data_IF_820175621144
#
_entry.id   IF_820175621144
#
_cell.length_a   1.000
_cell.length_b   1.000
_cell.length_c   1.000
_cell.angle_alpha   90.00
_cell.angle_beta   90.00
_cell.angle_gamma   90.00
#
_symmetry.space_group_name_H-M   'P 1'
#
loop_
_entity.id
_entity.type
_entity.pdbx_description
1 polymer ?
#
# COMPACT_ATOMS: atom_id res chain seq x y z
N UNK A 1 85.18 52.74 29.54
CA UNK A 1 83.70 53.07 29.10
C UNK A 1 82.90 53.46 27.80
N UNK A 2 84.23 53.75 27.11
CA UNK A 2 84.05 53.96 25.34
C UNK A 2 84.15 52.53 25.02
N UNK A 3 83.99 51.29 25.32
CA UNK A 3 83.86 49.99 24.81
C UNK A 3 82.24 49.71 25.02
N UNK A 4 81.70 50.03 25.83
CA UNK A 4 80.01 49.86 26.20
C UNK A 4 78.91 50.93 26.02
N UNK A 5 79.69 51.95 25.58
CA UNK A 5 78.69 53.25 24.36
C UNK A 5 78.60 52.99 23.22
N UNK A 6 79.41 52.18 22.53
CA UNK A 6 79.47 51.89 21.51
C UNK A 6 78.67 50.54 21.23
N UNK A 7 78.93 49.83 22.08
CA UNK A 7 78.14 48.53 21.97
C UNK A 7 76.97 49.02 22.10
N UNK A 8 76.43 49.65 23.22
CA UNK A 8 74.80 50.63 22.79
C UNK A 8 73.98 50.94 22.00
N UNK A 9 75.39 51.88 20.82
CA UNK A 9 74.61 52.41 19.81
C UNK A 9 74.39 51.24 18.81
N UNK A 10 75.41 50.57 18.72
CA UNK A 10 75.04 49.27 17.57
C UNK A 10 73.79 48.73 18.08
N UNK A 11 73.60 48.37 18.97
CA UNK A 11 72.10 48.03 19.41
C UNK A 11 71.36 48.55 19.07
N UNK A 12 71.29 49.79 19.51
CA UNK A 12 70.42 50.79 18.71
C UNK A 12 69.84 51.15 17.15
N UNK A 13 71.05 50.74 16.73
CA UNK A 13 70.75 50.83 15.16
C UNK A 13 70.07 49.65 14.52
N UNK A 14 70.73 48.53 15.42
CA UNK A 14 69.99 47.18 14.80
C UNK A 14 68.48 47.47 15.51
N UNK A 15 68.03 48.23 16.11
CA UNK A 15 66.73 48.12 16.38
C UNK A 15 65.92 48.78 15.06
N UNK A 16 66.68 50.15 15.02
CA UNK A 16 65.95 50.93 14.27
C UNK A 16 66.02 50.09 12.58
N UNK A 17 66.69 49.20 12.38
CA UNK A 17 67.14 48.88 11.30
C UNK A 17 65.76 47.34 11.41
N UNK A 18 65.57 47.18 12.45
CA UNK A 18 64.54 46.16 12.98
C UNK A 18 63.24 46.84 12.55
N UNK A 19 63.03 47.95 12.62
CA UNK A 19 61.94 49.25 12.53
C UNK A 19 61.67 48.91 10.93
N UNK A 20 60.06 48.93 11.08
CA UNK A 20 59.63 49.26 9.70
C UNK A 20 59.55 50.36 8.82
N UNK A 21 60.60 51.12 9.32
CA UNK A 21 60.63 52.46 9.01
C UNK A 21 62.18 52.51 8.03
N UNK A 22 61.63 52.66 7.10
CA UNK A 22 62.56 52.59 5.78
C UNK A 22 63.43 53.61 5.57
N UNK A 23 62.91 55.04 5.84
CA UNK A 23 62.98 56.19 5.84
C UNK A 23 64.56 56.94 6.31
N UNK A 24 64.56 56.03 7.97
CA UNK A 24 66.46 55.74 8.58
C UNK A 24 67.38 55.37 8.62
N UNK A 25 67.22 54.08 7.46
CA UNK A 25 68.27 52.86 7.23
C UNK A 25 68.99 53.78 6.45
N UNK A 26 68.97 54.57 5.34
CA UNK A 26 70.00 55.12 4.56
C UNK A 26 71.39 56.21 5.32
N UNK A 27 70.88 57.07 6.34
CA UNK A 27 71.25 57.95 7.90
C UNK A 27 71.77 56.83 8.40
N UNK A 28 70.99 55.85 8.76
CA UNK A 28 71.63 54.91 10.23
C UNK A 28 72.73 54.49 9.55
N UNK A 29 72.56 53.29 8.06
CA UNK A 29 74.15 53.31 7.90
C UNK A 29 75.53 53.86 7.42
N UNK A 30 75.09 55.28 7.29
CA UNK A 30 75.94 55.96 6.52
C UNK A 30 77.06 56.93 7.80
N UNK A 31 76.36 56.51 9.18
CA UNK A 31 76.67 57.15 10.08
C UNK A 31 77.80 55.89 10.83
N UNK A 32 77.32 54.58 10.56
CA UNK A 32 78.25 53.40 10.70
C UNK A 32 79.76 53.23 9.71
N UNK A 33 79.48 53.30 8.39
CA UNK A 33 80.28 53.90 7.72
C UNK A 33 81.02 54.69 8.12
N UNK A 34 80.93 55.93 8.14
CA UNK A 34 81.89 57.24 8.78
C UNK A 34 82.47 56.99 10.38
N UNK A 35 82.07 55.97 11.11
CA UNK A 35 83.40 55.50 12.10
C UNK A 35 83.69 54.72 12.11
N UNK A 36 85.16 54.62 12.67
CA UNK A 36 86.50 53.46 12.53
C UNK A 36 85.46 51.89 13.36
N UNK A 37 84.75 51.76 13.40
CA UNK A 37 84.37 50.55 14.31
C UNK A 37 83.08 49.73 13.13
N UNK A 38 83.17 50.15 11.98
CA UNK A 38 82.19 49.23 10.91
C UNK A 38 82.21 47.58 10.99
N UNK A 39 83.39 47.44 11.20
CA UNK A 39 84.09 45.98 10.89
C UNK A 39 82.79 45.36 12.13
N UNK A 40 82.85 45.83 13.47
CA UNK A 40 82.36 45.27 14.70
C UNK A 40 80.73 45.40 14.36
N UNK A 41 80.12 46.56 13.57
CA UNK A 41 78.88 46.06 13.90
C UNK A 41 78.71 45.16 12.78
N UNK A 42 79.19 45.24 11.57
CA UNK A 42 78.94 44.12 10.91
C UNK A 42 79.21 42.92 11.48
N UNK A 43 79.90 42.65 12.45
CA UNK A 43 79.71 41.36 13.04
C UNK A 43 78.80 41.38 14.10
N UNK A 44 78.22 42.32 14.78
CA UNK A 44 76.85 41.76 15.12
C UNK A 44 75.93 41.92 14.80
N UNK A 45 75.53 42.48 13.25
CA UNK A 45 74.42 42.08 12.46
C UNK A 45 74.36 40.68 12.26
N UNK A 46 75.48 40.38 11.11
CA UNK A 46 75.83 38.85 11.18
C UNK A 46 75.37 37.77 11.92
N UNK A 47 75.17 38.27 13.82
CA UNK A 47 75.48 37.49 15.04
C UNK A 47 73.70 37.72 14.97
N UNK A 48 72.79 38.85 14.56
CA UNK A 48 71.85 39.15 14.76
C UNK A 48 71.01 38.53 13.73
N UNK A 49 71.18 38.06 12.45
CA UNK A 49 70.77 36.86 11.70
C UNK A 49 70.77 36.00 12.24
N UNK A 50 71.88 35.55 12.38
CA UNK A 50 72.07 33.83 12.69
C UNK A 50 71.11 33.73 14.23
N UNK A 51 70.74 34.73 14.98
CA UNK A 51 69.80 34.86 16.37
C UNK A 51 68.70 34.77 15.47
N UNK A 52 68.15 35.46 15.07
CA UNK A 52 66.65 35.06 14.24
C UNK A 52 66.67 34.10 13.49
N UNK A 53 67.37 33.70 12.65
CA UNK A 53 67.38 32.41 11.81
C UNK A 53 66.99 31.25 12.65
N UNK A 54 67.57 30.89 13.89
CA UNK A 54 68.10 29.97 14.99
C UNK A 54 66.31 30.42 15.53
N UNK A 55 65.77 31.29 15.51
CA UNK A 55 64.22 31.70 16.43
C UNK A 55 63.16 31.24 15.36
N UNK A 56 63.48 31.39 14.06
CA UNK A 56 62.32 30.89 13.34
C UNK A 56 62.92 29.66 12.60
N UNK A 57 63.71 28.51 12.94
CA UNK A 57 64.15 27.32 12.75
C UNK A 57 63.29 26.84 14.39
N UNK A 58 63.50 27.32 15.48
CA UNK A 58 62.83 26.83 16.31
C UNK A 58 61.55 26.95 16.53
N UNK A 59 60.73 27.63 16.08
CA UNK A 59 59.61 27.98 15.71
C UNK A 59 58.65 27.27 14.76
N UNK A 60 59.11 27.20 13.53
CA UNK A 60 59.21 26.05 12.67
C UNK A 60 59.38 24.62 13.09
N UNK A 61 60.46 24.11 13.60
CA UNK A 61 60.28 22.73 14.45
C UNK A 61 59.60 22.89 14.96
N UNK A 62 59.00 23.44 16.19
CA UNK A 62 58.30 23.36 17.32
C UNK A 62 56.53 22.97 16.86
N UNK A 63 56.20 24.00 15.50
CA UNK A 63 54.66 23.69 14.83
C UNK A 63 54.78 22.52 13.65
N UNK A 64 55.81 22.17 13.08
CA UNK A 64 55.78 20.84 12.12
C UNK A 64 55.40 19.91 12.62
N UNK A 65 55.22 18.98 13.58
CA UNK A 65 54.57 17.91 13.80
C UNK A 65 53.02 18.28 13.61
N UNK A 66 52.74 19.21 14.67
CA UNK A 66 51.31 19.87 14.63
C UNK A 66 50.57 19.99 13.25
N UNK A 67 51.10 20.73 12.22
CA UNK A 67 50.71 20.99 10.90
C UNK A 67 50.97 19.51 10.36
N UNK A 68 51.70 18.59 10.07
CA UNK A 68 51.33 17.00 9.62
C UNK A 68 50.59 16.75 10.34
N UNK A 69 50.13 16.50 11.33
CA UNK A 69 49.16 15.75 12.13
C UNK A 69 47.65 16.33 11.58
N UNK A 70 47.16 17.37 11.58
CA UNK A 70 46.77 18.27 10.91
C UNK A 70 46.08 17.87 9.79
N UNK A 71 46.90 17.76 8.58
CA UNK A 71 47.20 17.86 7.17
C UNK A 71 46.68 15.82 7.24
N UNK A 72 47.24 15.08 8.27
CA UNK A 72 47.05 13.97 8.20
C UNK A 72 45.76 13.59 8.85
N UNK A 73 44.63 14.51 9.37
CA UNK A 73 43.63 14.65 9.96
C UNK A 73 42.74 14.77 8.89
N UNK A 74 43.35 15.50 8.54
CA UNK A 74 42.01 15.96 7.26
C UNK A 74 41.81 15.54 5.82
N UNK A 75 43.01 14.81 5.69
CA UNK A 75 42.89 13.73 4.73
C UNK A 75 42.12 12.43 4.98
N UNK A 76 41.91 12.11 6.76
CA UNK A 76 41.13 10.92 6.78
C UNK A 76 39.54 11.42 7.23
N UNK A 77 39.47 12.07 7.40
CA UNK A 77 38.12 12.62 7.39
C UNK A 77 37.89 12.78 5.61
N UNK A 78 38.33 13.71 4.47
CA UNK A 78 38.27 13.20 3.59
C UNK A 78 37.75 12.03 3.16
N UNK A 79 39.00 10.80 3.52
CA UNK A 79 38.76 9.70 3.60
C UNK A 79 36.94 8.83 3.78
N UNK A 80 36.89 9.47 5.42
CA UNK A 80 35.48 9.05 5.51
C UNK A 80 34.17 9.30 5.36
N UNK A 81 34.58 10.52 4.86
CA UNK A 81 33.25 11.26 3.78
C UNK A 81 32.88 10.78 2.60
N UNK A 82 34.16 10.22 2.22
CA UNK A 82 33.88 9.68 0.43
C UNK A 82 33.20 8.52 0.92
N UNK A 83 33.60 7.76 1.78
CA UNK A 83 32.97 6.43 2.19
C UNK A 83 31.16 6.39 2.57
N UNK A 84 31.26 7.21 3.47
CA UNK A 84 30.03 7.59 4.29
C UNK A 84 28.96 7.94 2.49
N UNK A 85 29.03 8.61 1.65
CA UNK A 85 29.05 9.52 0.87
C UNK A 85 28.17 8.12 -0.42
N UNK A 86 29.90 7.03 -0.17
CA UNK A 86 29.08 6.19 -1.07
C UNK A 86 28.11 5.16 -0.48
N UNK A 87 28.02 4.92 1.20
CA UNK A 87 27.31 3.97 1.73
C UNK A 87 25.44 4.70 1.45
N UNK A 88 25.99 6.18 1.46
CA UNK A 88 24.45 6.56 1.37
C UNK A 88 23.79 6.75 0.04
N UNK A 89 24.69 6.86 -0.92
CA UNK A 89 24.24 6.63 -2.36
C UNK A 89 23.79 5.18 -2.92
N UNK A 90 24.49 3.90 -2.29
CA UNK A 90 23.93 2.74 -2.24
C UNK A 90 22.65 2.21 -1.61
N UNK A 91 22.60 2.65 -0.32
CA UNK A 91 21.37 2.64 0.42
C UNK A 91 20.24 2.91 -0.21
N UNK A 92 20.38 4.33 -0.46
CA UNK A 92 18.97 5.45 -1.27
C UNK A 92 18.53 4.51 -2.18
N UNK A 93 19.64 4.19 -3.00
CA UNK A 93 19.57 2.87 -4.40
C UNK A 93 18.54 1.21 -3.92
N UNK A 94 19.56 0.81 -3.15
CA UNK A 94 18.49 -0.16 -3.04
C UNK A 94 17.00 0.01 -1.87
N UNK A 95 16.93 0.83 -1.35
CA UNK A 95 15.62 2.10 -0.74
C UNK A 95 14.79 1.99 -2.22
N UNK A 96 15.51 2.28 -3.40
CA UNK A 96 13.91 2.85 -4.46
C UNK A 96 13.77 1.41 -4.68
N UNK A 97 14.57 0.74 -5.26
CA UNK A 97 14.88 -0.74 -5.88
C UNK A 97 13.68 -1.45 -5.11
N UNK A 98 13.97 -2.01 -3.60
CA UNK A 98 12.52 -2.66 -2.66
C UNK A 98 11.90 -1.81 -2.51
N UNK A 99 11.87 -0.20 -2.73
CA UNK A 99 10.12 0.51 -3.00
C UNK A 99 9.67 0.57 -4.19
N UNK A 100 9.84 0.24 -5.59
CA UNK A 100 9.68 -0.24 -6.81
C UNK A 100 8.93 -1.69 -6.38
N UNK A 101 9.57 -2.49 -6.18
CA UNK A 101 9.20 -3.90 -5.86
C UNK A 101 7.52 -3.88 -5.38
N UNK A 102 7.80 -3.14 -3.88
CA UNK A 102 6.55 -2.70 -2.99
C UNK A 102 5.71 -2.03 -3.54
N UNK A 103 5.85 -1.34 -4.46
CA UNK A 103 4.54 -0.58 -4.82
C UNK A 103 3.74 -1.56 -5.96
N UNK A 104 4.65 -2.31 -6.69
CA UNK A 104 4.05 -3.22 -8.24
C UNK A 104 3.40 -4.50 -7.36
N UNK A 105 3.64 -4.91 -6.08
CA UNK A 105 2.71 -6.00 -5.79
C UNK A 105 2.06 -5.14 -4.36
N UNK A 106 1.80 -4.05 -4.44
CA UNK A 106 0.58 -3.35 -3.41
C UNK A 106 -0.57 -3.58 -4.52
N UNK A 107 -0.25 -2.93 -5.93
CA UNK A 107 -0.59 -2.79 -7.09
C UNK A 107 -2.01 -4.14 -7.37
N UNK A 108 -1.22 -4.94 -7.12
CA UNK A 108 -1.20 -6.48 -7.91
C UNK A 108 -2.32 -7.30 -6.46
N UNK A 109 -2.16 -6.57 -5.27
CA UNK A 109 -3.14 -7.12 -4.00
C UNK A 109 -4.39 -6.20 -4.07
N UNK A 110 -3.93 -4.98 -4.86
CA UNK A 110 -5.24 -4.19 -4.76
C UNK A 110 -6.35 -4.70 -5.99
N UNK A 111 -5.71 -5.10 -6.70
CA UNK A 111 -5.96 -5.54 -7.69
C UNK A 111 -7.17 -7.26 -7.53
N UNK A 112 -6.14 -7.59 -6.84
CA UNK A 112 -7.08 -9.11 -6.30
C UNK A 112 -8.07 -8.55 -5.00
N UNK A 113 -8.13 -8.02 -4.17
CA UNK A 113 -9.21 -7.27 -3.39
C UNK A 113 -10.37 -7.15 -4.39
N UNK A 114 -10.04 -6.33 -5.24
CA UNK A 114 -11.30 -5.97 -6.20
C UNK A 114 -11.78 -7.08 -6.35
N UNK A 115 -11.36 -8.40 -7.26
CA UNK A 115 -11.63 -9.10 -7.82
C UNK A 115 -12.15 -10.25 -6.76
N UNK A 116 -11.58 -10.24 -5.08
CA UNK A 116 -12.44 -10.92 -4.30
C UNK A 116 -13.72 -10.11 -4.27
N UNK A 117 -13.65 -9.16 -3.79
CA UNK A 117 -14.87 -8.48 -3.19
C UNK A 117 -16.08 -8.65 -4.71
N UNK A 118 -15.47 -8.54 -5.42
CA UNK A 118 -16.38 -9.15 -6.65
C UNK A 118 -17.06 -10.24 -6.55
N UNK A 119 -16.28 -11.18 -6.56
CA UNK A 119 -16.58 -12.88 -6.49
C UNK A 119 -17.35 -13.04 -4.79
N UNK A 120 -17.22 -12.39 -3.97
CA UNK A 120 -18.07 -12.27 -2.98
C UNK A 120 -19.63 -11.75 -2.64
N UNK A 121 -19.62 -10.55 -3.80
CA UNK A 121 -20.68 -10.04 -3.78
C UNK A 121 -21.52 -10.35 -4.91
N UNK A 122 -21.12 -11.39 -6.03
CA UNK A 122 -21.56 -12.06 -7.00
C UNK A 122 -22.31 -13.47 -6.01
N UNK A 123 -21.63 -13.74 -5.51
CA UNK A 123 -22.08 -15.10 -4.37
C UNK A 123 -23.15 -15.26 -3.52
N UNK A 124 -23.28 -13.90 -3.03
CA UNK A 124 -24.62 -13.20 -2.49
C UNK A 124 -25.43 -12.95 -3.02
N UNK A 125 -25.57 -12.22 -4.19
CA UNK A 125 -26.51 -12.34 -5.07
C UNK A 125 -26.70 -13.77 -5.56
N UNK A 126 -26.09 -14.52 -6.21
CA UNK A 126 -26.58 -15.91 -6.31
C UNK A 126 -27.37 -16.80 -5.20
N UNK A 127 -26.60 -16.67 -4.09
CA UNK A 127 -27.19 -17.09 -2.54
C UNK A 127 -29.03 -16.73 -2.72
N UNK A 128 -28.92 -15.39 -2.86
CA UNK A 128 -30.61 -14.76 -3.01
C UNK A 128 -31.02 -15.21 -4.09
N UNK A 129 -30.54 -15.36 -5.50
CA UNK A 129 -31.63 -15.98 -6.20
C UNK A 129 -31.64 -18.15 -6.36
N UNK A 130 -31.29 -18.39 -5.92
CA UNK A 130 -30.90 -20.00 -5.55
C UNK A 130 -32.55 -19.98 -4.87
N UNK A 131 -32.72 -19.98 -3.71
CA UNK A 131 -34.01 -20.31 -3.33
C UNK A 131 -35.07 -20.30 -4.45
N UNK A 132 -35.12 -18.89 -4.86
CA UNK A 132 -36.36 -18.61 -5.99
C UNK A 132 -36.31 -19.67 -6.72
N UNK A 133 -35.02 -19.90 -7.64
CA UNK A 133 -34.92 -20.93 -8.85
C UNK A 133 -35.75 -22.31 -8.85
N UNK A 134 -34.86 -22.81 -6.99
CA UNK A 134 -35.10 -24.22 -7.02
C UNK A 134 -36.97 -24.00 -6.73
N UNK A 135 -37.38 -23.51 -5.86
CA UNK A 135 -38.61 -23.35 -5.42
C UNK A 135 -39.47 -23.61 -7.13
N UNK A 136 -39.26 -22.65 -7.59
CA UNK A 136 -39.89 -22.37 -9.16
C UNK A 136 -39.50 -23.63 -9.85
N UNK A 137 -38.69 -24.29 -9.85
CA UNK A 137 -38.18 -25.93 -10.55
C UNK A 137 -39.23 -26.32 -9.46
N UNK A 138 -39.26 -26.72 -8.08
CA UNK A 138 -39.97 -27.72 -7.47
C UNK A 138 -42.21 -27.62 -7.98
N UNK A 139 -41.91 -26.44 -8.25
CA UNK A 139 -43.49 -26.00 -8.42
C UNK A 139 -44.27 -26.89 -9.77
N UNK A 140 -43.23 -26.01 -10.50
CA UNK A 140 -43.32 -27.29 -11.81
C UNK A 140 -43.04 -28.99 -11.80
N UNK A 141 -42.30 -29.50 -10.93
CA UNK A 141 -42.39 -30.78 -10.64
C UNK A 141 -43.83 -31.08 -10.46
N UNK A 142 -44.33 -30.23 -8.72
CA UNK A 142 -45.80 -30.50 -8.52
C UNK A 142 -47.19 -30.56 -9.89
N UNK A 143 -46.19 -29.57 -10.21
CA UNK A 143 -47.33 -29.33 -11.23
C UNK A 143 -47.45 -31.05 -12.37
N UNK A 144 -46.34 -31.23 -13.22
CA UNK A 144 -45.99 -32.55 -13.51
C UNK A 144 -46.94 -33.50 -13.14
N UNK A 145 -46.53 -33.49 -11.40
CA UNK A 145 -46.67 -34.82 -10.89
C UNK A 145 -48.63 -34.54 -10.52
N UNK A 146 -49.09 -34.11 -10.95
CA UNK A 146 -50.95 -33.75 -10.81
C UNK A 146 -50.99 -33.40 -9.15
N UNK A 147 -50.11 -32.63 -8.31
CA UNK A 147 -50.16 -32.16 -7.11
C UNK A 147 -50.91 -30.98 -7.08
N UNK A 148 -51.41 -31.02 -7.80
CA UNK A 148 -52.28 -28.99 -7.91
C UNK A 148 -52.56 -28.03 -6.51
N UNK A 149 -52.98 -28.72 -5.60
CA UNK A 149 -53.27 -28.41 -4.21
C UNK A 149 -51.79 -27.91 -3.36
N UNK A 150 -50.33 -28.58 -3.62
CA UNK A 150 -49.23 -28.29 -3.26
C UNK A 150 -48.80 -27.04 -4.00
N UNK A 151 -49.21 -27.23 -5.31
CA UNK A 151 -48.45 -26.70 -6.14
C UNK A 151 -48.77 -25.06 -6.06
N UNK A 152 -50.24 -24.56 -5.60
CA UNK A 152 -50.72 -23.79 -5.67
C UNK A 152 -50.44 -22.81 -4.82
N UNK A 153 -49.96 -23.40 -3.62
CA UNK A 153 -49.51 -23.28 -2.20
C UNK A 153 -48.02 -22.83 -2.52
N UNK A 154 -47.21 -23.69 -3.10
CA UNK A 154 -45.85 -23.31 -3.78
C UNK A 154 -46.02 -21.94 -4.39
N UNK A 155 -46.95 -21.35 -5.06
CA UNK A 155 -46.91 -20.59 -6.16
C UNK A 155 -47.09 -19.11 -5.14
N UNK A 156 -48.60 -19.26 -4.51
CA UNK A 156 -48.40 -18.01 -3.33
C UNK A 156 -47.23 -17.91 -2.79
N UNK A 157 -46.58 -18.77 -2.16
CA UNK A 157 -45.11 -18.38 -1.64
C UNK A 157 -44.30 -17.79 -1.89
N UNK A 158 -44.18 -18.03 -3.05
CA UNK A 158 -42.73 -17.59 -4.37
C UNK A 158 -43.35 -16.30 -4.62
N UNK A 159 -44.66 -15.72 -4.91
CA UNK A 159 -45.11 -14.91 -5.11
C UNK A 159 -44.59 -13.07 -4.24
N UNK A 160 -45.27 -14.00 -2.82
CA UNK A 160 -45.45 -13.18 -1.49
C UNK A 160 -43.95 -12.90 -1.18
N UNK A 161 -43.24 -13.91 -1.00
CA UNK A 161 -42.26 -14.22 -0.22
C UNK A 161 -40.47 -14.08 -1.06
N UNK A 162 -40.50 -14.63 -1.91
CA UNK A 162 -39.22 -14.98 -2.59
C UNK A 162 -38.76 -14.15 -3.80
N UNK A 163 -40.17 -13.69 -4.72
CA UNK A 163 -40.05 -12.77 -5.82
C UNK A 163 -39.53 -11.38 -5.48
N UNK A 164 -40.05 -10.86 -4.46
CA UNK A 164 -40.09 -9.09 -4.00
C UNK A 164 -38.23 -9.81 -3.53
N UNK A 165 -37.78 -10.25 -3.09
CA UNK A 165 -36.43 -10.41 -3.00
C UNK A 165 -35.69 -10.42 -3.58
N UNK A 166 -35.89 -10.66 -5.27
CA UNK A 166 -35.09 -10.98 -6.44
C UNK A 166 -35.61 -9.63 -7.58
N UNK A 167 -36.67 -8.80 -7.12
CA UNK A 167 -37.11 -7.96 -7.65
C UNK A 167 -36.76 -6.98 -9.11
N UNK A 168 -35.36 -6.99 -8.48
CA UNK A 168 -34.20 -5.97 -9.44
C UNK A 168 -34.01 -7.14 -10.73
N UNK A 169 -33.98 -8.21 -10.86
CA UNK A 169 -33.36 -9.36 -11.77
C UNK A 169 -34.89 -9.12 -12.59
N UNK A 170 -34.09 -9.25 -13.96
CA UNK A 170 -35.64 -9.54 -15.04
C UNK A 170 -36.09 -10.92 -14.84
N UNK A 171 -35.15 -11.92 -14.67
CA UNK A 171 -35.54 -13.06 -14.74
C UNK A 171 -37.00 -13.32 -13.72
N UNK A 172 -36.99 -12.86 -12.48
CA UNK A 172 -37.94 -12.39 -11.39
C UNK A 172 -39.25 -11.69 -12.34
N UNK A 173 -39.18 -10.96 -12.44
CA UNK A 173 -40.32 -10.09 -13.63
C UNK A 173 -41.13 -11.16 -14.37
N UNK A 174 -40.22 -11.81 -14.94
CA UNK A 174 -40.64 -13.52 -16.62
C UNK A 174 -41.25 -13.93 -15.61
N UNK A 175 -40.93 -14.54 -14.10
CA UNK A 175 -41.64 -15.26 -13.73
C UNK A 175 -42.90 -15.01 -12.86
N UNK A 176 -42.99 -13.75 -12.72
CA UNK A 176 -43.99 -12.98 -12.09
C UNK A 176 -45.25 -13.00 -13.13
N UNK A 177 -45.07 -12.80 -14.36
CA UNK A 177 -46.21 -12.17 -15.31
C UNK A 177 -46.43 -14.04 -15.88
N UNK A 178 -45.64 -15.12 -15.25
CA UNK A 178 -46.25 -16.32 -15.78
C UNK A 178 -47.35 -16.42 -14.34
N UNK A 179 -46.96 -16.45 -13.62
CA UNK A 179 -47.57 -17.19 -12.21
C UNK A 179 -49.09 -16.95 -12.88
N UNK A 180 -49.72 -15.89 -13.18
CA UNK A 180 -51.55 -16.08 -13.42
C UNK A 180 -51.70 -17.27 -14.38
N UNK A 181 -50.77 -17.44 -15.40
CA UNK A 181 -51.44 -18.57 -16.51
C UNK A 181 -51.21 -20.22 -15.54
N UNK A 182 -50.05 -20.16 -14.58
CA UNK A 182 -49.89 -21.32 -14.14
C UNK A 182 -51.16 -21.37 -13.43
N UNK A 183 -51.88 -20.64 -12.45
CA UNK A 183 -52.89 -20.47 -11.82
C UNK A 183 -53.95 -20.96 -12.39
N UNK A 184 -54.06 -20.24 -13.71
CA UNK A 184 -54.96 -20.77 -14.53
C UNK A 184 -55.06 -22.12 -15.27
N UNK A 185 -54.08 -22.22 -15.48
CA UNK A 185 -53.73 -23.46 -16.26
C UNK A 185 -54.11 -25.27 -14.74
N UNK A 186 -53.61 -24.18 -13.49
CA UNK A 186 -54.17 -25.73 -12.78
C UNK A 186 -55.56 -25.78 -12.22
N UNK A 187 -55.94 -24.65 -12.39
CA UNK A 187 -57.54 -24.72 -12.71
C UNK A 187 -58.14 -25.37 -13.70
N UNK A 188 -58.32 -25.18 -14.92
CA UNK A 188 -58.63 -25.58 -16.09
C UNK A 188 -58.23 -27.18 -15.96
N UNK A 189 -57.16 -27.84 -15.64
CA UNK A 189 -57.06 -29.06 -15.43
C UNK A 189 -57.44 -29.87 -14.12
N UNK A 190 -57.87 -29.25 -13.23
CA UNK A 190 -58.06 -29.80 -12.38
C UNK A 190 -59.78 -29.90 -12.34
N UNK A 191 -60.30 -28.87 -13.30
CA UNK A 191 -61.84 -28.92 -13.01
C UNK A 191 -62.43 -30.13 -14.31
N UNK A 192 -61.24 -29.89 -15.42
CA UNK A 192 -61.89 -31.15 -16.31
C UNK A 192 -61.28 -32.57 -15.23
N UNK A 193 -60.44 -32.57 -14.69
CA UNK A 193 -60.43 -33.59 -13.62
C UNK A 193 -61.66 -34.21 -12.99
N UNK A 194 -62.25 -33.09 -12.38
CA UNK A 194 -63.10 -33.78 -11.58
C UNK A 194 -64.61 -33.58 -12.38
N UNK A 195 -64.36 -32.55 -13.87
CA UNK A 195 -65.44 -33.07 -14.67
C UNK A 195 -65.59 -34.89 -14.94
N UNK A 196 -64.39 -34.61 -15.40
CA UNK A 196 -64.24 -36.28 -15.88
C UNK A 196 -64.84 -37.39 -14.73
N UNK A 197 -64.46 -37.35 -13.62
CA UNK A 197 -64.74 -37.93 -12.32
C UNK A 197 -65.70 -37.57 -11.87
N UNK A 198 -66.94 -37.11 -12.02
CA UNK A 198 -68.10 -36.63 -11.65
C UNK A 198 -69.06 -37.84 -12.78
N UNK A 199 -68.59 -37.45 -13.86
CA UNK A 199 -69.32 -38.50 -15.31
C UNK A 199 -68.63 -39.93 -15.23
N UNK A 200 -67.85 -39.97 -14.65
CA UNK A 200 -67.30 -41.46 -14.29
C UNK A 200 -68.46 -42.00 -12.85
N UNK A 201 -68.51 -41.35 -11.77
CA UNK A 201 -69.21 -41.65 -11.04
C UNK A 201 -70.69 -41.88 -11.51
N UNK A 202 -71.20 -41.40 -12.45
CA UNK A 202 -72.63 -41.11 -12.76
C UNK A 202 -72.94 -42.19 -13.58
N UNK A 203 -71.98 -42.87 -14.63
CA UNK A 203 -71.90 -44.56 -15.65
C UNK A 203 -71.61 -45.79 -14.57
N UNK A 204 -71.25 -45.28 -13.41
CA UNK A 204 -70.94 -46.15 -12.60
C UNK A 204 -72.52 -46.23 -11.21
N UNK A 205 -72.71 -45.21 -11.33
CA UNK A 205 -73.83 -45.15 -10.32
C UNK A 205 -75.24 -45.38 -10.63
N UNK A 206 -75.23 -45.53 -11.91
CA UNK A 206 -76.39 -45.97 -13.43
C UNK A 206 -76.62 -47.58 -12.85
N UNK A 207 -75.15 -48.20 -12.91
CA UNK A 207 -74.87 -49.61 -12.86
C UNK A 207 -75.46 -50.04 -11.11
N UNK A 208 -74.70 -49.62 -10.11
CA UNK A 208 -75.15 -50.15 -8.80
C UNK A 208 -76.53 -49.50 -8.63
N UNK A 209 -77.28 -48.27 -9.17
CA UNK A 209 -78.56 -48.28 -8.99
C UNK A 209 -79.55 -49.44 -9.82
N UNK A 210 -79.00 -50.05 -10.38
CA UNK A 210 -80.00 -50.89 -11.20
C UNK A 210 -80.11 -52.28 -10.08
N UNK A 211 -78.53 -52.39 -10.06
CA UNK A 211 -77.98 -53.46 -8.91
C UNK A 211 -79.28 -53.51 -7.53
N UNK A 212 -79.25 -52.53 -7.05
CA UNK A 212 -79.45 -52.22 -5.60
C UNK A 212 -80.68 -52.03 -5.94
N UNK A 213 -81.29 -51.90 -7.06
CA UNK A 213 -83.54 -51.97 -7.27
C UNK A 213 -83.66 -53.24 -7.41
N UNK A 214 -82.37 -54.32 -8.33
CA UNK A 214 -83.14 -55.91 -8.78
C UNK A 214 -82.75 -56.34 -7.85
N UNK A 215 -82.29 -56.03 -6.34
CA UNK A 215 -82.08 -56.60 -4.76
C UNK A 215 -83.23 -56.16 -4.12
N UNK A 216 -83.45 -55.18 -4.13
CA UNK A 216 -84.48 -54.31 -3.49
C UNK A 216 -86.16 -55.14 -4.17
N UNK A 217 -86.17 -55.25 -5.34
CA UNK A 217 -87.54 -55.59 -5.53
C UNK A 217 -87.81 -57.31 -5.58
N UNK A 218 -86.40 -58.29 -5.51
CA UNK A 218 -85.64 -59.92 -5.27
C UNK A 218 -86.41 -59.63 -3.68
N UNK A 219 -86.19 -58.84 -2.42
CA UNK A 219 -86.50 -59.00 -1.68
C UNK A 219 -88.02 -58.79 -0.86
N UNK A 220 -88.49 -57.66 -2.20
CA UNK A 220 -90.41 -57.59 -2.06
C UNK A 220 -90.94 -58.46 -2.54
N UNK A 221 -90.60 -59.58 -3.07
CA UNK A 221 -90.88 -60.33 -3.81
C UNK A 221 -90.77 -61.68 -2.72
N UNK A 222 -90.14 -61.91 -1.78
CA UNK A 222 -89.68 -63.12 -0.58
C UNK A 222 -90.55 -62.93 0.56
N UNK A 223 -91.64 -61.54 0.78
CA UNK A 223 -91.76 -61.22 1.99
C UNK A 223 -93.69 -60.80 1.87
N UNK A 224 -94.61 -61.47 0.53
CA UNK A 224 -96.03 -61.88 0.87
C UNK A 224 -95.67 -63.09 1.15
N UNK A 225 -96.81 -63.43 2.11
CA UNK A 225 -97.40 -64.91 2.22
C UNK A 225 -96.74 -65.95 1.19
#
# INVERSE_FOLDING_TARGET
AESVETAAEHERILREIESTDTACIGPTLRSVYDGAEHQRFLEKLEARIKSHDREIEKMCNFHYQGFVDSITELLKVRSEAGKVKCQVVATNKQLQEAGKELVTEMEELTRCRVQQRNIATTVDKLNLCLPVLEMYSKLKEQMKAKRYYPALKMLDVLEQEYLPLVSQYRFSRLMLDTLPRLRQEIRDVSMSDLNDFLESIRKHSDKIGQMAMKQARGQGSTCMC
#
